data_IF_527606755969
#
_entry.id   IF_527606755969
#
_cell.length_a   1.000
_cell.length_b   1.000
_cell.length_c   1.000
_cell.angle_alpha   90.00
_cell.angle_beta   90.00
_cell.angle_gamma   90.00
#
_symmetry.space_group_name_H-M   'P 1'
#
loop_
_entity.id
_entity.type
_entity.pdbx_description
1 polymer ?
#
# COMPACT_ATOMS: atom_id res chain seq x y z
N UNK A 1 -11.56 10.10 22.13
CA UNK A 1 -10.36 9.28 23.00
C UNK A 1 -10.59 8.01 22.75
N UNK A 2 -9.80 6.97 22.23
CA UNK A 2 -9.36 6.22 22.12
C UNK A 2 -9.86 4.89 23.49
N UNK A 3 -10.18 3.98 23.68
CA UNK A 3 -10.27 3.29 24.90
C UNK A 3 -10.52 1.76 24.32
N UNK A 4 -9.67 1.11 25.73
CA UNK A 4 -9.64 -0.59 25.07
C UNK A 4 -10.78 -0.76 25.23
N UNK A 5 -11.63 -1.81 24.54
CA UNK A 5 -12.58 -2.28 24.28
C UNK A 5 -12.32 -3.58 25.64
N UNK A 6 -13.57 -3.48 26.73
CA UNK A 6 -14.27 -4.27 27.28
C UNK A 6 -14.26 -5.87 26.92
N UNK A 7 -13.54 -6.87 27.73
CA UNK A 7 -13.52 -8.13 27.11
C UNK A 7 -14.59 -8.83 26.73
N UNK A 8 -15.90 -8.57 26.98
CA UNK A 8 -17.21 -8.60 26.38
C UNK A 8 -17.78 -8.44 25.04
N UNK A 9 -17.23 -6.91 24.96
CA UNK A 9 -17.44 -6.23 24.08
C UNK A 9 -16.75 -6.27 23.23
N UNK A 10 -15.38 -7.04 22.77
CA UNK A 10 -14.58 -7.17 21.61
C UNK A 10 -15.07 -7.94 20.55
N UNK A 11 -16.19 -8.54 20.45
CA UNK A 11 -16.58 -9.21 19.12
C UNK A 11 -17.67 -8.09 18.76
N UNK A 12 -18.05 -7.05 19.26
CA UNK A 12 -19.35 -6.09 18.64
C UNK A 12 -18.30 -5.23 17.90
N UNK A 13 -19.15 -4.65 16.92
CA UNK A 13 -19.29 -3.81 15.43
C UNK A 13 -18.81 -2.23 16.40
N UNK A 14 -17.76 -2.15 15.83
CA UNK A 14 -17.20 -0.31 15.79
C UNK A 14 -18.51 0.14 15.78
N UNK A 15 -18.69 1.82 16.61
CA UNK A 15 -19.95 2.36 16.07
C UNK A 15 -20.22 3.09 14.74
N UNK A 16 -18.90 3.29 14.68
CA UNK A 16 -18.45 4.66 13.50
C UNK A 16 -18.76 3.80 12.15
N UNK A 17 -18.78 2.41 12.07
CA UNK A 17 -19.11 1.58 11.01
C UNK A 17 -20.52 1.23 10.63
N UNK A 18 -21.25 1.97 12.15
CA UNK A 18 -22.47 1.89 11.57
C UNK A 18 -23.70 2.49 10.31
N UNK A 19 -22.41 4.28 10.24
CA UNK A 19 -22.80 4.98 9.09
C UNK A 19 -22.60 4.45 7.75
N UNK A 20 -21.88 3.76 7.79
CA UNK A 20 -21.89 3.10 6.34
C UNK A 20 -22.15 2.28 5.78
N UNK A 21 -23.07 1.25 6.39
CA UNK A 21 -23.86 0.04 6.08
C UNK A 21 -23.06 -1.17 5.66
N UNK A 22 -21.37 -0.80 5.95
CA UNK A 22 -20.54 -2.07 5.70
C UNK A 22 -21.03 -3.00 6.91
N UNK A 23 -20.66 -4.45 6.11
CA UNK A 23 -20.96 -5.73 7.18
C UNK A 23 -19.56 -6.40 6.98
N UNK A 24 -19.64 -7.55 8.36
CA UNK A 24 -18.54 -7.91 8.15
C UNK A 24 -18.18 -9.01 7.27
N UNK A 25 -19.20 -9.28 6.70
CA UNK A 25 -18.95 -10.10 5.81
C UNK A 25 -18.64 -9.42 3.93
N UNK A 26 -19.25 -8.81 4.16
CA UNK A 26 -18.92 -7.58 2.89
C UNK A 26 -17.05 -6.85 3.24
N UNK A 27 -16.68 -6.81 4.35
CA UNK A 27 -15.09 -6.40 4.53
C UNK A 27 -14.50 -7.73 4.28
N UNK A 28 -14.80 -8.72 5.31
CA UNK A 28 -13.50 -9.94 4.64
C UNK A 28 -14.28 -10.66 3.35
N UNK A 29 -14.55 -10.43 2.46
CA UNK A 29 -14.93 -10.58 0.90
C UNK A 29 -14.33 -9.65 0.28
N UNK A 30 -13.96 -8.12 0.56
CA UNK A 30 -12.98 -7.59 0.20
C UNK A 30 -11.58 -7.98 0.42
N UNK A 31 -11.00 -8.05 1.98
CA UNK A 31 -9.87 -8.54 2.63
C UNK A 31 -9.61 -10.04 1.45
N UNK A 32 -10.65 -10.56 1.41
CA UNK A 32 -9.99 -12.18 0.69
C UNK A 32 -9.70 -11.58 -0.66
N UNK A 33 -10.71 -10.33 -1.53
CA UNK A 33 -10.36 -10.68 -3.04
C UNK A 33 -9.07 -9.76 -3.22
N UNK A 34 -8.41 -9.56 -2.44
CA UNK A 34 -7.56 -8.33 -2.66
C UNK A 34 -5.99 -9.21 -2.87
N UNK A 35 -5.69 -10.09 -3.65
CA UNK A 35 -4.73 -10.99 -3.97
C UNK A 35 -3.40 -9.88 -4.84
N UNK A 36 -2.33 -10.56 -4.28
CA UNK A 36 -0.92 -10.20 -4.54
C UNK A 36 -0.40 -11.80 -5.53
N UNK A 37 1.13 -10.73 -6.57
CA UNK A 37 1.29 -12.29 -6.89
C UNK A 37 1.77 -13.66 -6.25
N UNK A 38 1.52 -14.62 -7.05
CA UNK A 38 2.28 -15.96 -6.23
C UNK A 38 3.47 -15.88 -6.58
N UNK A 39 4.45 -15.16 -7.13
CA UNK A 39 6.06 -15.04 -7.51
C UNK A 39 6.52 -13.94 -6.95
N UNK A 40 5.52 -13.67 -5.74
CA UNK A 40 5.91 -12.53 -4.60
C UNK A 40 6.58 -13.49 -3.97
N UNK A 41 7.96 -12.52 -3.07
CA UNK A 41 8.58 -14.07 -2.03
C UNK A 41 7.49 -13.97 -0.86
N UNK A 42 8.10 -14.62 0.11
CA UNK A 42 7.12 -15.42 1.32
C UNK A 42 6.54 -14.32 2.36
N UNK A 43 7.52 -13.45 2.67
CA UNK A 43 7.43 -12.36 3.35
C UNK A 43 6.63 -11.04 3.19
N UNK A 44 7.03 -11.08 1.95
CA UNK A 44 6.18 -10.31 1.06
C UNK A 44 4.70 -10.54 1.45
N UNK A 45 4.49 -11.91 0.98
CA UNK A 45 3.27 -12.09 1.76
C UNK A 45 2.57 -12.31 2.66
N UNK A 46 3.37 -12.61 3.76
CA UNK A 46 3.06 -12.28 5.29
C UNK A 46 2.82 -11.22 5.98
N UNK A 47 3.46 -10.56 5.54
CA UNK A 47 2.74 -8.83 5.60
C UNK A 47 1.67 -8.45 4.99
N UNK A 48 1.72 -8.74 4.10
CA UNK A 48 0.57 -8.25 2.99
C UNK A 48 -1.15 -8.98 3.55
N UNK A 49 -0.67 -10.18 4.04
CA UNK A 49 -1.28 -10.93 5.32
C UNK A 49 -1.89 -10.87 6.44
N UNK A 50 -0.98 -10.09 7.11
CA UNK A 50 -1.28 -9.12 8.48
C UNK A 50 -1.79 -7.43 7.51
N UNK A 51 -1.88 -6.96 6.80
CA UNK A 51 -3.07 -5.46 5.73
C UNK A 51 -4.06 -6.56 5.51
N UNK A 52 -4.29 -7.47 5.57
CA UNK A 52 -5.76 -7.82 5.11
C UNK A 52 -6.42 -8.65 6.37
N UNK A 53 -6.24 -9.04 7.12
CA UNK A 53 -6.49 -9.13 8.66
C UNK A 53 -6.59 -7.91 9.15
N UNK A 54 -5.89 -6.92 9.23
CA UNK A 54 -5.95 -5.75 9.86
C UNK A 54 -7.35 -4.88 9.43
N UNK A 55 -7.66 -4.79 7.89
CA UNK A 55 -8.84 -4.35 7.53
C UNK A 55 -9.73 -5.13 7.79
N UNK A 56 -9.59 -6.16 8.09
CA UNK A 56 -11.13 -7.18 8.37
C UNK A 56 -11.44 -6.91 9.90
N UNK A 57 -10.01 -6.57 10.99
CA UNK A 57 -10.47 -6.77 12.17
C UNK A 57 -10.55 -4.98 12.72
N UNK A 58 -11.01 -4.60 12.13
CA UNK A 58 -10.90 -3.02 11.60
C UNK A 58 -12.50 -3.05 11.76
N UNK A 59 -13.33 -3.86 11.34
CA UNK A 59 -15.00 -4.04 11.99
C UNK A 59 -15.35 -3.69 13.03
N UNK A 60 -14.51 -4.56 14.02
CA UNK A 60 -14.33 -4.18 15.32
C UNK A 60 -14.02 -3.11 16.36
N UNK A 61 -12.49 -2.85 15.62
CA UNK A 61 -11.61 -1.27 15.55
C UNK A 61 -11.67 -0.77 14.45
N UNK A 62 -12.52 0.37 14.16
CA UNK A 62 -12.25 1.44 13.19
C UNK A 62 -11.02 1.50 13.10
N UNK A 63 -10.12 2.35 13.90
CA UNK A 63 -8.66 3.03 13.86
C UNK A 63 -7.87 2.12 13.26
N UNK A 64 -8.10 0.60 13.75
CA UNK A 64 -7.36 -0.59 12.49
C UNK A 64 -7.03 -0.14 11.26
N UNK A 65 -8.10 1.06 10.73
CA UNK A 65 -7.71 0.71 9.07
C UNK A 65 -6.61 1.32 8.52
N UNK A 66 -6.16 2.80 8.99
CA UNK A 66 -4.49 3.20 8.91
C UNK A 66 -3.81 2.02 9.52
N UNK A 67 -3.79 1.14 10.87
CA UNK A 67 -2.67 0.10 10.52
C UNK A 67 -2.51 -0.76 9.34
N UNK A 68 -3.83 -1.44 8.86
CA UNK A 68 -4.27 -2.24 7.54
C UNK A 68 -3.12 -1.41 6.76
N UNK A 69 -4.13 -0.04 6.25
CA UNK A 69 -2.95 0.52 5.27
C UNK A 69 -0.96 0.78 4.89
N UNK A 70 -0.98 1.01 6.32
CA UNK A 70 0.31 1.07 7.11
C UNK A 70 1.63 0.08 6.73
N UNK A 71 0.39 -1.41 6.90
CA UNK A 71 1.06 -2.66 6.56
C UNK A 71 1.16 -3.14 4.78
N UNK A 72 0.32 -2.61 4.37
CA UNK A 72 0.19 -2.35 3.23
C UNK A 72 1.09 -2.00 2.72
N UNK A 73 1.51 -0.57 2.80
CA UNK A 73 2.96 -0.08 2.08
C UNK A 73 4.07 -0.50 2.80
N UNK A 74 4.12 -1.43 3.78
CA UNK A 74 5.31 -2.18 4.35
C UNK A 74 5.86 -3.41 3.62
N UNK A 75 3.96 -4.12 2.95
CA UNK A 75 5.02 -4.93 1.76
C UNK A 75 5.06 -4.70 0.55
N UNK A 76 4.51 -3.37 0.29
CA UNK A 76 5.29 -2.70 -0.57
C UNK A 76 6.76 -2.59 -0.62
N UNK A 77 7.28 -1.95 0.43
CA UNK A 77 8.30 -1.63 0.66
C UNK A 77 9.31 -2.70 0.77
N UNK A 78 9.05 -3.90 1.55
CA UNK A 78 9.51 -5.02 1.43
C UNK A 78 9.72 -5.82 0.14
N UNK A 79 8.69 -5.82 -0.91
CA UNK A 79 8.79 -6.26 -2.04
C UNK A 79 9.54 -5.49 -3.13
N UNK A 80 9.72 -4.30 -3.05
CA UNK A 80 10.56 -3.49 -3.69
C UNK A 80 12.15 -3.67 -2.93
N UNK A 81 12.37 -3.54 -1.88
CA UNK A 81 13.45 -4.10 -1.27
C UNK A 81 14.61 -5.64 -2.19
N UNK A 82 13.05 -6.29 -2.07
CA UNK A 82 13.85 -7.59 -2.44
C UNK A 82 13.83 -7.55 -4.00
N UNK A 83 13.21 -7.41 -4.74
CA UNK A 83 13.33 -7.16 -6.35
C UNK A 83 14.89 -6.36 -6.58
N UNK A 84 14.76 -5.36 -5.94
CA UNK A 84 15.79 -4.10 -6.13
C UNK A 84 17.03 -5.07 -5.57
N UNK A 85 17.18 -5.59 -4.85
CA UNK A 85 18.27 -6.63 -3.79
C UNK A 85 18.78 -7.32 -4.81
N UNK A 86 17.82 -7.94 -5.81
CA UNK A 86 17.95 -9.39 -6.45
C UNK A 86 18.99 -8.46 -8.00
N UNK A 87 18.23 -7.47 -8.17
CA UNK A 87 18.52 -6.97 -9.61
C UNK A 87 19.79 -6.06 -9.40
N UNK A 88 20.20 -5.76 -8.37
CA UNK A 88 20.72 -4.43 -8.01
C UNK A 88 21.46 -4.03 -7.28
N UNK A 89 22.05 -5.43 -6.46
CA UNK A 89 22.49 -5.78 -5.24
C UNK A 89 23.81 -4.71 -4.79
N UNK A 90 24.59 -3.86 -5.56
CA UNK A 90 25.22 -3.41 -5.42
C UNK A 90 24.65 -1.66 -4.45
N UNK A 91 23.28 -1.51 -4.60
CA UNK A 91 22.39 -0.24 -4.40
C UNK A 91 22.58 -0.83 -2.39
N UNK A 92 22.79 -2.08 -2.07
CA UNK A 92 22.87 -2.97 -0.73
C UNK A 92 23.92 -2.75 -0.10
N UNK A 93 24.89 -2.57 -0.28
CA UNK A 93 26.38 -2.71 0.03
C UNK A 93 26.76 -1.32 1.06
N UNK A 94 25.97 -0.65 1.02
CA UNK A 94 26.67 0.62 2.08
C UNK A 94 26.04 0.74 3.63
N UNK A 95 26.47 1.44 4.47
CA UNK A 95 26.06 1.69 5.60
C UNK A 95 24.85 1.38 5.94
N UNK A 96 23.79 2.42 5.02
CA UNK A 96 21.79 2.49 5.08
C UNK A 96 21.53 1.72 4.20
N UNK A 97 20.86 0.94 4.06
CA UNK A 97 19.71 0.49 3.06
C UNK A 97 19.14 1.68 2.63
N UNK A 98 18.36 1.88 1.05
CA UNK A 98 18.00 2.53 0.48
C UNK A 98 15.88 2.62 1.18
N UNK A 99 16.08 3.97 1.51
CA UNK A 99 14.83 4.16 2.02
C UNK A 99 13.46 3.91 0.76
N UNK A 100 11.95 4.29 1.13
CA UNK A 100 11.07 3.62 0.55
C UNK A 100 11.04 4.95 -1.27
N UNK A 101 11.18 5.60 -0.79
CA UNK A 101 11.37 6.94 -1.29
C UNK A 101 12.45 6.67 -2.92
N UNK A 102 13.91 6.22 -2.39
CA UNK A 102 14.51 5.42 -3.29
C UNK A 102 14.52 4.40 -3.58
N UNK A 103 13.60 3.08 -3.12
CA UNK A 103 13.43 2.24 -4.04
C UNK A 103 12.50 2.15 -5.08
N UNK A 104 11.43 3.07 -4.79
CA UNK A 104 10.31 3.42 -5.74
C UNK A 104 10.85 4.09 -6.79
N UNK A 105 11.68 4.86 -6.29
CA UNK A 105 12.41 5.93 -7.88
C UNK A 105 13.19 4.85 -8.46
N UNK A 106 13.65 3.80 -7.99
CA UNK A 106 14.82 2.98 -8.99
C UNK A 106 13.50 1.97 -9.92
N UNK A 107 13.05 1.95 -8.71
CA UNK A 107 11.40 0.71 -9.68
C UNK A 107 10.98 1.44 -11.32
N UNK A 108 10.27 2.93 -10.79
CA UNK A 108 9.90 3.67 -12.06
C UNK A 108 11.16 3.98 -13.20
N UNK A 109 12.21 3.90 -13.00
CA UNK A 109 13.61 4.19 -13.88
C UNK A 109 13.53 2.50 -14.11
N UNK A 110 13.43 1.67 -13.90
CA UNK A 110 14.06 0.57 -14.59
C UNK A 110 11.93 0.10 -15.30
N UNK A 111 10.91 0.92 -15.14
CA UNK A 111 9.78 0.97 -16.01
C UNK A 111 9.28 -0.89 -14.89
N UNK A 112 9.57 -0.77 -14.09
CA UNK A 112 8.88 -2.38 -12.97
C UNK A 112 7.47 -1.73 -12.84
N UNK A 113 7.18 -0.48 -12.79
CA UNK A 113 5.87 -0.29 -12.48
C UNK A 113 5.46 1.15 -13.64
N UNK A 114 4.27 0.75 -14.26
CA UNK A 114 3.99 1.81 -15.18
C UNK A 114 2.19 2.28 -14.28
N UNK A 115 1.78 2.97 -15.64
CA UNK A 115 -0.06 3.39 -15.37
C UNK A 115 -1.10 2.43 -15.68
N UNK A 116 -0.28 1.27 -16.63
CA UNK A 116 -1.12 0.10 -17.19
C UNK A 116 -1.46 -1.20 -15.81
N UNK A 117 -0.76 -0.83 -14.77
CA UNK A 117 -0.96 -2.20 -14.18
C UNK A 117 -1.61 -1.70 -12.86
N UNK A 118 -2.40 -0.68 -12.87
CA UNK A 118 -3.25 0.29 -12.25
C UNK A 118 -4.91 0.33 -12.33
N UNK A 119 -5.68 0.28 -11.82
CA UNK A 119 -7.28 0.83 -12.18
C UNK A 119 -7.43 2.14 -11.96
N UNK A 120 -7.30 2.42 -13.06
CA UNK A 120 -7.25 3.98 -12.81
C UNK A 120 -8.72 5.07 -13.25
N UNK A 121 -9.07 5.60 -12.07
CA UNK A 121 -10.85 6.35 -12.77
C UNK A 121 -10.21 7.53 -13.34
N UNK A 122 -9.57 8.03 -14.40
CA UNK A 122 -9.27 9.44 -15.19
C UNK A 122 -7.61 9.34 -15.21
N UNK A 123 -7.60 10.73 -15.85
CA UNK A 123 -5.96 11.13 -15.63
C UNK A 123 -5.64 11.20 -14.23
N UNK A 124 -4.32 10.96 -14.06
CA UNK A 124 -3.61 11.11 -12.85
C UNK A 124 -3.12 12.58 -13.28
N UNK A 125 -2.79 13.54 -12.25
CA UNK A 125 -1.98 14.77 -12.54
C UNK A 125 -0.83 13.95 -11.75
N UNK A 126 0.63 14.72 -12.31
CA UNK A 126 1.40 14.69 -11.67
C UNK A 126 1.74 15.54 -10.52
N UNK A 127 2.24 15.90 -9.44
CA UNK A 127 2.29 17.21 -8.88
C UNK A 127 3.46 17.95 -8.99
N UNK A 128 3.28 19.10 -8.94
CA UNK A 128 4.40 19.57 -9.22
C UNK A 128 5.84 19.72 -8.90
N UNK A 129 5.86 19.35 -7.66
CA UNK A 129 7.29 19.00 -6.78
C UNK A 129 8.27 18.32 -7.77
N UNK A 130 7.34 16.75 -7.95
CA UNK A 130 7.79 15.87 -8.78
C UNK A 130 8.05 16.10 -10.45
N UNK A 131 6.77 17.18 -10.92
CA UNK A 131 7.39 17.33 -12.22
C UNK A 131 8.21 18.08 -12.63
N UNK A 132 8.80 19.07 -11.33
CA UNK A 132 10.40 20.04 -11.64
C UNK A 132 11.06 19.31 -11.44
N UNK A 133 11.36 18.03 -10.13
CA UNK A 133 12.35 17.07 -10.38
C UNK A 133 12.71 15.91 -11.31
N UNK A 134 11.56 15.83 -12.26
CA UNK A 134 11.07 14.60 -13.03
C UNK A 134 10.86 15.70 -14.15
N UNK A 135 11.26 16.25 -15.47
CA UNK A 135 10.94 16.73 -16.15
C UNK A 135 10.50 15.52 -17.63
N UNK A 136 11.27 14.98 -17.57
CA UNK A 136 10.91 13.98 -18.87
C UNK A 136 10.22 12.63 -18.61
N UNK A 137 9.06 12.65 -17.47
CA UNK A 137 7.77 11.55 -17.09
C UNK A 137 7.77 10.60 -17.92
N UNK A 138 7.63 9.64 -18.65
CA UNK A 138 7.08 9.07 -19.37
C UNK A 138 5.62 8.75 -19.49
N UNK A 139 4.96 9.12 -20.77
CA UNK A 139 3.55 9.54 -20.82
C UNK A 139 2.67 8.30 -19.77
N UNK A 140 3.03 6.94 -19.81
CA UNK A 140 2.85 5.68 -19.43
C UNK A 140 3.36 5.32 -18.21
N UNK A 141 3.95 6.61 -17.34
CA UNK A 141 4.14 6.24 -15.50
C UNK A 141 3.67 7.81 -15.30
N UNK A 142 2.61 8.67 -15.58
CA UNK A 142 2.26 9.99 -14.67
C UNK A 142 1.48 9.58 -13.60
N UNK A 143 0.67 8.46 -13.67
CA UNK A 143 0.16 7.94 -12.54
C UNK A 143 1.25 7.68 -11.26
N UNK A 144 2.36 6.68 -11.95
CA UNK A 144 3.49 5.83 -11.24
C UNK A 144 4.22 6.52 -10.31
N UNK A 145 4.88 7.96 -11.12
CA UNK A 145 5.39 8.99 -10.50
C UNK A 145 5.09 10.20 -9.33
N UNK A 146 3.81 10.20 -9.62
CA UNK A 146 2.87 10.74 -8.45
C UNK A 146 3.20 9.59 -7.18
N UNK A 147 3.38 8.63 -7.02
CA UNK A 147 3.39 7.50 -5.93
C UNK A 147 4.77 7.57 -5.08
N UNK A 148 5.64 8.75 -5.39
CA UNK A 148 7.08 9.41 -5.01
C UNK A 148 6.24 10.27 -4.20
N UNK A 149 5.23 11.16 -4.50
CA UNK A 149 4.57 11.95 -3.43
C UNK A 149 3.89 11.60 -2.56
N UNK A 150 2.92 10.25 -2.75
CA UNK A 150 1.62 9.92 -2.08
C UNK A 150 2.11 9.26 -1.52
N UNK A 151 2.00 8.16 -1.84
CA UNK A 151 3.24 6.54 -1.03
C UNK A 151 3.82 7.04 0.36
N UNK A 152 4.97 7.88 -0.77
CA UNK A 152 5.73 8.50 0.28
C UNK A 152 5.59 9.43 1.79
N UNK A 153 5.08 10.00 1.35
CA UNK A 153 3.82 10.80 2.09
C UNK A 153 2.97 9.87 3.03
N UNK A 154 2.14 9.30 2.85
CA UNK A 154 1.22 8.69 3.39
C UNK A 154 2.12 7.61 4.63
N UNK A 155 3.38 6.83 3.79
CA UNK A 155 3.69 6.02 4.93
C UNK A 155 4.32 6.74 5.99
N UNK A 156 4.90 8.02 5.65
CA UNK A 156 5.54 9.08 6.77
C UNK A 156 4.45 9.83 7.76
N UNK A 157 3.40 9.94 7.18
CA UNK A 157 2.16 10.24 8.32
C UNK A 157 1.51 9.46 8.95
N UNK A 158 1.30 8.40 8.53
CA UNK A 158 0.81 6.80 9.12
C UNK A 158 2.26 6.55 10.26
N UNK A 159 3.38 6.56 9.90
CA UNK A 159 4.67 6.02 10.81
C UNK A 159 4.22 7.04 12.25
N UNK A 160 3.96 8.57 12.03
CA UNK A 160 4.33 9.80 12.51
C UNK A 160 2.81 9.84 13.26
N UNK A 161 2.15 8.91 13.31
CA UNK A 161 0.47 8.89 14.03
C UNK A 161 -0.42 9.42 13.18
N UNK A 162 -0.47 10.67 12.26
CA UNK A 162 -1.18 10.97 11.51
C UNK A 162 -2.55 10.16 11.19
N UNK A 163 -3.78 10.27 11.50
CA UNK A 163 -4.57 8.93 11.54
C UNK A 163 -5.72 9.83 10.21
N UNK A 164 -5.38 8.71 8.98
CA UNK A 164 -5.71 9.06 7.45
C UNK A 164 -7.37 8.30 7.91
N UNK A 165 -8.56 8.92 7.96
CA UNK A 165 -9.60 8.19 8.22
C UNK A 165 -10.42 8.16 6.33
N UNK A 166 -10.49 7.47 6.03
CA UNK A 166 -11.09 7.40 4.74
C UNK A 166 -12.25 6.65 4.58
N UNK A 167 -13.16 6.67 3.94
CA UNK A 167 -14.42 6.22 4.08
C UNK A 167 -14.08 4.23 2.65
N UNK A 168 -13.21 4.81 1.58
CA UNK A 168 -12.62 3.77 1.26
C UNK A 168 -11.11 2.91 1.67
N UNK A 169 -10.94 3.02 2.67
CA UNK A 169 -9.54 2.45 2.85
C UNK A 169 -9.07 1.25 2.31
N UNK A 170 -10.11 0.21 1.41
CA UNK A 170 -10.01 -1.41 0.75
C UNK A 170 -9.30 -1.03 -0.06
N UNK A 171 -9.56 0.30 -1.10
CA UNK A 171 -8.74 0.98 -2.37
C UNK A 171 -7.36 1.07 -2.29
N UNK A 172 -6.90 1.27 -0.95
CA UNK A 172 -5.77 1.78 -0.94
C UNK A 172 -4.47 0.45 -0.59
N UNK A 173 -5.47 -0.59 -0.12
CA UNK A 173 -4.92 -1.67 -0.30
C UNK A 173 -4.99 -2.64 -1.92
N UNK A 174 -5.58 -2.26 -2.79
CA UNK A 174 -6.23 -2.83 -3.72
C UNK A 174 -4.52 -1.86 -4.57
N UNK A 175 -4.42 -0.87 -4.00
CA UNK A 175 -2.91 -0.12 -4.71
C UNK A 175 -1.75 -0.88 -4.46
N UNK A 176 -1.98 -1.32 -3.24
CA UNK A 176 -0.85 -1.87 -2.55
C UNK A 176 -0.41 -3.44 -3.52
N UNK A 177 -1.51 -3.63 -3.57
CA UNK A 177 -1.33 -4.77 -4.57
C UNK A 177 -0.76 -4.53 -5.86
N UNK A 178 -1.59 -3.75 -6.53
CA UNK A 178 -1.33 -3.51 -7.99
C UNK A 178 0.06 -3.22 -8.07
N UNK A 179 1.10 -2.49 -6.96
CA UNK A 179 2.71 -2.44 -7.13
C UNK A 179 3.16 -3.78 -7.31
N UNK A 180 2.96 -4.29 -5.81
CA UNK A 180 3.61 -5.55 -5.78
C UNK A 180 3.24 -6.69 -7.30
N UNK A 181 2.03 -6.58 -7.15
CA UNK A 181 1.94 -7.78 -8.68
C UNK A 181 2.42 -6.85 -10.13
N UNK A 182 3.18 -5.87 -10.43
CA UNK A 182 3.96 -5.53 -11.46
C UNK A 182 5.26 -5.70 -10.71
N UNK A 183 5.47 -5.85 -9.32
CA UNK A 183 7.14 -6.14 -8.86
C UNK A 183 7.25 -7.57 -9.28
N UNK A 184 6.12 -8.44 -9.27
CA UNK A 184 6.44 -9.84 -9.62
C UNK A 184 5.35 -10.32 -10.22
N UNK A 185 5.47 -10.41 -12.03
CA UNK A 185 4.49 -10.37 -12.62
C UNK A 185 4.49 -12.14 -13.10
N UNK A 186 3.39 -12.91 -12.98
CA UNK A 186 3.25 -14.33 -13.66
C UNK A 186 3.32 -14.38 -14.93
N UNK A 187 4.55 -14.57 -15.36
CA UNK A 187 4.66 -15.19 -17.03
C UNK A 187 3.18 -15.89 -17.17
N UNK A 188 2.36 -14.86 -18.47
CA UNK A 188 1.49 -15.31 -19.23
C UNK A 188 2.26 -16.78 -20.12
#
# INVERSE_FOLDING_TARGET
MEELKPLDKVLERDDRLSYFGVTLEYLHHRAAGIAISPAAPEKVHDQFTIARNALLYSWFVYPFQPVAFLYSILAVEVALRERLKAARPELFQGAREPALYQLLEAALKARWITDAGFQLDGEAGVPEIISKRYPNIPDDQRYSYSLLYSLVGLRNDLAHGECMLAPNMASLLDRGAEIINQLYPTSR
#
